data_IF_459758149071
#
_entry.id   IF_459758149071
#
_cell.length_a   1.000
_cell.length_b   1.000
_cell.length_c   1.000
_cell.angle_alpha   90.00
_cell.angle_beta   90.00
_cell.angle_gamma   90.00
#
_symmetry.space_group_name_H-M   'P 1'
#
loop_
_entity.id
_entity.type
_entity.pdbx_description
1 polymer ?
#
# COMPACT_ATOMS: atom_id res chain seq x y z
N UNK A 1 -0.88 -8.78 11.74
CA UNK A 1 -1.89 -9.06 10.65
C UNK A 1 -2.98 -8.78 10.86
N UNK A 2 -3.48 -8.64 12.01
CA UNK A 2 -4.81 -8.21 11.83
C UNK A 2 -5.25 -6.72 11.03
N UNK A 3 -4.50 -5.55 11.50
CA UNK A 3 -4.82 -4.81 10.92
C UNK A 3 -4.41 -4.62 9.96
N UNK A 4 -3.62 -5.46 9.19
CA UNK A 4 -3.53 -5.41 7.46
C UNK A 4 -4.82 -6.25 6.76
N UNK A 5 -5.13 -6.95 7.52
CA UNK A 5 -6.66 -7.11 6.95
C UNK A 5 -7.44 -6.28 7.14
N UNK A 6 -7.46 -5.36 8.09
CA UNK A 6 -8.59 -4.15 8.15
C UNK A 6 -8.26 -3.04 6.98
N UNK A 7 -7.05 -2.92 6.78
CA UNK A 7 -6.88 -1.91 5.16
C UNK A 7 -7.19 -2.77 3.80
N UNK A 8 -7.68 -4.25 4.29
CA UNK A 8 -7.52 -4.62 2.97
C UNK A 8 -9.36 -4.48 2.57
N UNK A 9 -10.04 -4.43 3.84
CA UNK A 9 -11.22 -4.69 4.06
C UNK A 9 -11.73 -3.10 3.47
N UNK A 10 -11.16 -2.34 3.94
CA UNK A 10 -11.23 -0.87 3.51
C UNK A 10 -11.41 -0.64 2.13
N UNK A 11 -10.14 -1.47 1.31
CA UNK A 11 -10.00 -1.24 0.17
C UNK A 11 -11.43 -1.91 -0.59
N UNK A 12 -11.54 -2.83 0.07
CA UNK A 12 -12.68 -3.75 -0.94
C UNK A 12 -13.86 -2.73 -0.67
N UNK A 13 -13.97 -2.06 0.82
CA UNK A 13 -15.10 -1.01 0.70
C UNK A 13 -15.17 0.13 -0.44
N UNK A 14 -14.04 0.58 -0.86
CA UNK A 14 -13.87 1.02 -1.82
C UNK A 14 -14.24 1.06 -3.15
N UNK A 15 -13.61 -0.44 -3.41
CA UNK A 15 -14.20 -0.43 -4.65
C UNK A 15 -15.44 -0.59 -5.14
N UNK A 16 -16.07 -1.52 -3.60
CA UNK A 16 -18.00 -0.91 -4.05
C UNK A 16 -18.32 0.24 -4.07
N UNK A 17 -17.99 1.31 -3.30
CA UNK A 17 -18.27 2.62 -3.67
C UNK A 17 -18.28 3.24 -5.28
N UNK A 18 -16.92 2.80 -5.64
CA UNK A 18 -16.94 3.13 -7.04
C UNK A 18 -17.51 2.62 -8.19
N UNK A 19 -18.30 1.42 -7.63
CA UNK A 19 -19.12 0.69 -8.29
C UNK A 19 -20.62 1.60 -8.45
N UNK A 20 -20.82 1.57 -7.15
CA UNK A 20 -22.27 2.03 -6.64
C UNK A 20 -22.72 3.33 -7.22
N UNK A 21 -21.32 4.19 -7.23
CA UNK A 21 -21.73 5.83 -7.41
C UNK A 21 -21.11 6.31 -8.65
N UNK A 22 -20.45 4.94 -9.56
CA UNK A 22 -20.22 5.33 -10.85
C UNK A 22 -19.01 6.15 -10.92
N UNK A 23 -17.93 5.76 -9.87
CA UNK A 23 -17.01 6.73 -9.89
C UNK A 23 -15.52 6.18 -10.27
N UNK A 24 -15.12 7.23 -11.71
CA UNK A 24 -14.02 6.13 -11.93
C UNK A 24 -12.28 6.77 -11.96
N UNK A 25 -11.67 6.11 -11.90
CA UNK A 25 -10.32 6.75 -12.08
C UNK A 25 -9.84 6.92 -13.45
N UNK A 26 -9.05 7.76 -13.61
CA UNK A 26 -8.08 7.97 -14.62
C UNK A 26 -7.35 6.66 -14.87
N UNK A 27 -6.70 6.34 -16.14
CA UNK A 27 -6.13 5.14 -16.61
C UNK A 27 -4.49 5.28 -15.70
N UNK A 28 -4.33 6.58 -15.87
CA UNK A 28 -2.99 6.86 -14.69
C UNK A 28 -3.10 6.72 -13.35
N UNK A 29 -4.12 6.70 -12.71
CA UNK A 29 -4.55 6.67 -11.77
C UNK A 29 -4.45 4.79 -11.54
N UNK A 30 -5.78 4.23 -12.17
CA UNK A 30 -5.15 2.76 -12.01
C UNK A 30 -3.98 2.08 -12.04
N UNK A 31 -3.43 2.58 -12.95
CA UNK A 31 -1.84 2.22 -13.49
C UNK A 31 -1.15 2.10 -12.09
N UNK A 32 -1.38 3.16 -11.09
CA UNK A 32 -0.41 3.68 -9.93
C UNK A 32 -0.82 2.24 -8.95
N UNK A 33 -2.48 2.36 -8.66
CA UNK A 33 -3.08 1.13 -7.62
C UNK A 33 -2.21 0.29 -8.27
N UNK A 34 -2.59 0.01 -9.36
CA UNK A 34 -1.65 -1.68 -9.94
C UNK A 34 -0.62 -1.80 -9.15
N UNK A 35 0.04 -0.61 -9.44
CA UNK A 35 1.49 -0.64 -8.91
C UNK A 35 1.94 -0.80 -7.49
N UNK A 36 0.99 -0.13 -6.40
CA UNK A 36 0.86 -0.02 -5.02
C UNK A 36 0.44 -1.53 -4.78
N UNK A 37 -0.49 -1.94 -5.73
CA UNK A 37 -0.78 -3.46 -4.96
C UNK A 37 -0.05 -4.33 -4.90
N UNK A 38 0.49 -4.23 -6.13
CA UNK A 38 1.64 -5.35 -7.17
C UNK A 38 3.20 -5.23 -5.88
N UNK A 39 3.34 -3.90 -5.04
CA UNK A 39 4.50 -3.80 -3.88
C UNK A 39 4.15 -4.32 -2.88
N UNK A 40 2.59 -4.45 -2.47
CA UNK A 40 2.12 -4.57 -1.22
C UNK A 40 2.39 -5.95 -1.06
N UNK A 41 1.35 -6.75 -2.21
CA UNK A 41 1.29 -8.10 -2.05
C UNK A 41 2.49 -8.72 -2.07
N UNK A 42 4.00 -8.09 -2.40
CA UNK A 42 5.16 -8.89 -2.14
C UNK A 42 5.45 -8.49 -0.74
N UNK A 43 5.37 -6.92 -0.03
CA UNK A 43 5.63 -7.11 1.62
C UNK A 43 4.84 -7.52 2.14
N UNK A 44 3.84 -8.02 1.86
CA UNK A 44 2.88 -9.24 2.86
C UNK A 44 3.52 -11.01 2.47
N UNK A 45 3.86 -11.20 1.09
CA UNK A 45 4.07 -12.24 1.14
C UNK A 45 5.83 -12.43 2.13
N UNK A 46 6.54 -11.61 2.00
CA UNK A 46 7.92 -11.86 2.14
C UNK A 46 7.51 -12.23 4.24
N UNK A 47 6.92 -11.84 4.84
CA UNK A 47 6.25 -12.09 6.29
C UNK A 47 6.11 -13.86 5.87
N UNK A 48 5.14 -14.40 4.91
CA UNK A 48 5.33 -15.85 4.92
C UNK A 48 6.45 -16.19 4.05
N UNK A 49 7.50 -15.82 3.22
CA UNK A 49 8.53 -16.68 3.12
C UNK A 49 9.11 -17.27 4.27
N UNK A 50 9.64 -18.55 3.85
CA UNK A 50 10.66 -19.26 4.45
C UNK A 50 11.87 -18.85 4.96
N UNK A 51 12.34 -18.13 4.16
CA UNK A 51 13.92 -17.25 4.43
C UNK A 51 13.38 -16.32 5.76
N UNK A 52 11.85 -15.89 6.39
CA UNK A 52 11.92 -14.94 6.89
C UNK A 52 12.69 -15.13 8.06
N UNK A 53 13.35 -14.03 8.61
CA UNK A 53 14.56 -13.67 9.92
C UNK A 53 16.28 -14.41 9.69
N UNK A 54 16.23 -14.92 8.17
CA UNK A 54 17.27 -14.85 7.76
C UNK A 54 18.28 -13.42 7.05
N UNK A 55 19.63 -14.08 7.23
CA UNK A 55 20.24 -12.58 6.61
C UNK A 55 19.61 -11.90 5.84
N UNK A 56 19.76 -10.75 6.01
CA UNK A 56 19.52 -9.62 4.44
C UNK A 56 17.73 -9.42 4.52
N UNK A 57 16.79 -10.61 5.24
CA UNK A 57 15.53 -10.20 5.18
C UNK A 57 15.09 -9.18 5.40
N UNK A 58 15.25 -8.84 6.28
CA UNK A 58 14.67 -7.85 7.27
C UNK A 58 14.80 -6.61 6.34
N UNK A 59 16.37 -6.30 5.69
CA UNK A 59 17.04 -5.51 5.07
C UNK A 59 15.88 -5.36 3.78
N UNK A 60 15.61 -6.25 3.50
CA UNK A 60 14.94 -6.54 1.49
C UNK A 60 13.12 -5.77 2.49
N UNK A 61 12.73 -6.42 3.27
CA UNK A 61 11.57 -6.07 3.91
C UNK A 61 11.38 -4.01 3.96
N UNK A 62 12.38 -3.81 4.56
CA UNK A 62 12.47 -2.10 4.57
C UNK A 62 12.53 -1.86 3.30
N UNK A 63 13.08 -2.62 2.81
CA UNK A 63 13.47 -1.82 1.39
C UNK A 63 12.17 -1.65 0.54
N UNK A 64 11.65 -2.69 0.34
CA UNK A 64 9.78 -2.72 0.09
C UNK A 64 9.04 -1.41 0.79
N UNK A 65 9.06 -1.53 1.88
CA UNK A 65 8.27 -0.67 2.41
C UNK A 65 8.86 1.22 2.19
N UNK A 66 9.82 1.33 2.10
CA UNK A 66 10.37 2.60 1.83
C UNK A 66 10.11 2.81 0.25
N UNK A 67 10.19 1.75 -0.42
CA UNK A 67 9.46 1.73 -1.62
C UNK A 67 7.96 2.37 -1.94
N UNK A 68 7.05 1.61 -0.80
CA UNK A 68 5.52 1.89 -0.62
C UNK A 68 5.74 3.45 -0.45
N UNK A 69 6.39 4.04 0.61
CA UNK A 69 6.18 5.29 1.06
C UNK A 69 6.85 6.40 0.03
N UNK A 70 7.75 5.72 -0.97
CA UNK A 70 8.56 6.58 -1.94
C UNK A 70 6.94 6.71 -3.40
N UNK A 71 6.56 5.84 -3.29
CA UNK A 71 5.58 5.86 -4.65
C UNK A 71 4.08 6.44 -4.01
N UNK A 72 3.95 6.41 -2.50
CA UNK A 72 2.93 7.01 -2.39
C UNK A 72 3.09 8.65 -2.07
N UNK A 73 4.63 9.32 -1.79
CA UNK A 73 4.71 10.57 -1.77
C UNK A 73 4.53 10.70 -3.39
N UNK A 74 4.72 10.20 -4.72
CA UNK A 74 5.23 10.54 -5.72
C UNK A 74 3.63 10.85 -6.54
N UNK A 75 3.25 9.19 -6.21
CA UNK A 75 1.60 9.48 -6.59
C UNK A 75 0.71 10.11 -5.90
N UNK A 76 1.15 10.69 -4.61
CA UNK A 76 -0.01 11.77 -4.24
C UNK A 76 0.53 13.38 -4.86
N UNK A 77 1.31 13.55 -5.09
CA UNK A 77 1.78 14.06 -6.10
C UNK A 77 1.36 14.49 -7.43
N UNK A 78 1.36 13.59 -7.79
CA UNK A 78 0.34 13.20 -9.45
C UNK A 78 -1.01 13.51 -9.52
N UNK A 79 -1.58 12.54 -8.39
CA UNK A 79 -2.74 13.20 -8.13
C UNK A 79 -3.23 14.70 -7.79
N UNK A 80 -2.73 15.50 -7.39
CA UNK A 80 -2.89 16.53 -6.97
C UNK A 80 -2.83 17.32 -8.14
N UNK A 81 -1.72 17.41 -8.92
CA UNK A 81 -1.43 18.03 -10.50
C UNK A 81 -2.86 17.67 -11.53
N UNK A 82 -3.54 16.09 -11.20
CA UNK A 82 -4.74 15.67 -12.15
C UNK A 82 -5.84 16.91 -11.44
N UNK A 83 -5.76 17.03 -9.59
CA UNK A 83 -7.28 18.00 -9.50
C UNK A 83 -7.19 18.83 -9.95
N UNK A 84 -5.79 19.85 -9.74
CA UNK A 84 -5.72 21.20 -10.37
C UNK A 84 -5.81 21.34 -11.85
N UNK A 85 -5.50 20.48 -12.81
CA UNK A 85 -6.15 19.92 -14.06
C UNK A 85 -7.92 20.19 -14.43
N UNK A 86 -7.95 19.41 -13.00
CA UNK A 86 -9.87 19.16 -13.70
C UNK A 86 -9.92 18.21 -14.18
N UNK A 87 -8.68 17.16 -14.07
CA UNK A 87 -8.73 15.52 -14.70
C UNK A 87 -9.48 14.35 -13.88
N UNK A 88 -9.68 15.14 -12.62
CA UNK A 88 -9.92 14.05 -11.55
C UNK A 88 -11.18 14.53 -10.56
N UNK A 89 -12.62 14.25 -10.54
CA UNK A 89 -13.14 14.38 -9.69
C UNK A 89 -13.12 14.76 -8.15
N UNK A 90 -13.88 15.24 -7.30
CA UNK A 90 -13.13 15.42 -5.82
C UNK A 90 -13.94 13.92 -5.30
N UNK A 91 -14.97 13.28 -5.69
CA UNK A 91 -15.05 12.08 -5.27
C UNK A 91 -13.62 10.86 -5.62
N UNK A 92 -13.38 10.74 -6.64
CA UNK A 92 -12.41 10.04 -7.31
C UNK A 92 -10.80 10.29 -5.90
N UNK A 93 -10.54 11.54 -6.37
CA UNK A 93 -9.42 11.78 -5.20
C UNK A 93 -9.69 11.39 -4.05
N UNK A 94 -10.18 11.59 -3.62
CA UNK A 94 -10.59 11.44 -1.94
C UNK A 94 -10.21 10.12 -1.73
N UNK A 95 -11.44 9.36 -2.52
CA UNK A 95 -11.18 7.82 -2.37
C UNK A 95 -9.54 7.41 -3.11
N UNK A 96 -8.87 7.75 -4.01
CA UNK A 96 -7.60 7.32 -4.27
C UNK A 96 -6.64 7.88 -3.02
N UNK A 97 -6.76 8.98 -2.54
CA UNK A 97 -5.84 9.41 -1.25
C UNK A 97 -6.25 8.12 -0.12
N UNK A 98 -7.20 7.98 0.00
CA UNK A 98 -7.67 6.88 0.71
C UNK A 98 -7.06 5.36 0.99
N UNK A 99 -6.64 5.32 -0.74
CA UNK A 99 -6.17 4.26 -0.87
C UNK A 99 -4.69 4.28 -0.81
N UNK A 100 -3.85 4.84 -1.11
CA UNK A 100 -2.76 5.55 -0.95
C UNK A 100 -2.48 5.42 0.83
N UNK A 101 -3.40 6.46 1.57
CA UNK A 101 -2.89 5.58 3.12
C UNK A 101 -2.81 4.46 3.14
N UNK A 102 -4.17 3.48 2.76
CA UNK A 102 -4.25 2.12 3.36
C UNK A 102 -2.89 1.53 3.21
N UNK A 103 -2.53 1.82 1.88
CA UNK A 103 -1.16 0.71 1.04
C UNK A 103 0.19 1.38 1.65
N UNK A 104 0.45 2.80 2.38
CA UNK A 104 1.25 3.00 3.26
C UNK A 104 1.30 2.28 4.54
N UNK A 105 -0.33 2.17 5.19
CA UNK A 105 -0.05 1.54 6.59
C UNK A 105 0.01 0.64 6.36
N UNK A 106 -0.46 -0.94 5.54
CA UNK A 106 0.23 -1.63 5.02
C UNK A 106 1.55 -1.71 5.31
N UNK A 107 2.53 -1.21 4.07
CA UNK A 107 3.94 -1.43 4.80
C UNK A 107 4.47 -1.05 5.95
N UNK A 108 4.07 -0.13 6.83
CA UNK A 108 4.13 0.15 7.74
C UNK A 108 4.07 -1.22 9.06
N UNK A 109 3.00 -1.77 9.20
CA UNK A 109 2.63 -3.21 9.21
C UNK A 109 3.12 -4.03 9.11
N UNK A 110 3.91 -4.24 7.95
CA UNK A 110 4.81 -5.18 7.76
C UNK A 110 6.03 -5.47 8.13
N UNK A 111 6.61 -3.93 7.81
CA UNK A 111 7.27 -4.09 8.39
C UNK A 111 8.09 -3.94 9.84
N UNK A 112 7.31 -3.58 10.95
CA UNK A 112 7.00 -3.68 12.09
C UNK A 112 6.68 -5.17 12.51
N UNK A 113 5.70 -5.97 12.13
CA UNK A 113 6.08 -7.12 12.03
C UNK A 113 7.06 -7.88 11.88
N UNK A 114 7.69 -7.67 10.94
CA UNK A 114 9.14 -8.15 9.98
C UNK A 114 10.21 -7.88 11.17
N UNK A 115 10.09 -6.89 11.64
CA UNK A 115 11.00 -6.50 12.98
C UNK A 115 10.83 -7.39 14.08
N UNK A 116 9.65 -7.37 15.00
CA UNK A 116 9.65 -8.22 15.67
C UNK A 116 9.26 -9.69 15.64
N UNK A 117 9.64 -10.23 14.23
CA UNK A 117 9.84 -11.53 14.04
C UNK A 117 11.54 -11.52 13.81
N UNK A 118 12.04 -10.57 13.50
CA UNK A 118 13.72 -10.84 13.22
C UNK A 118 13.98 -10.72 14.70
N UNK A 119 13.77 -9.84 15.56
CA UNK A 119 13.92 -10.35 17.08
C UNK A 119 13.61 -11.57 17.72
N UNK A 120 13.01 -11.83 17.78
CA UNK A 120 12.33 -13.09 18.08
C UNK A 120 13.28 -14.02 17.66
N UNK A 121 13.81 -14.16 16.29
CA UNK A 121 14.86 -15.29 15.47
C UNK A 121 16.13 -14.91 16.65
N UNK A 122 16.57 -13.58 16.99
CA UNK A 122 18.01 -13.45 16.65
C UNK A 122 18.07 -13.54 18.55
N UNK A 123 16.70 -13.71 19.45
CA UNK A 123 16.53 -13.77 20.44
C UNK A 123 16.95 -15.07 21.12
N UNK A 124 16.51 -16.41 20.12
CA UNK A 124 16.75 -17.99 19.98
C UNK A 124 18.17 -18.04 20.28
#
# INVERSE_FOLDING_TARGET
>A
IERIGDHGDNMAGYNKMLLRHDINFSRFALEEVRQMRDISIRAVSALLSSEAGEAEWLTQVAQMEQKIDDMTANFRRDQLVRMRDGTCSDEACILYSELLTDFERIGDHVLNIAQELNKAKTAL
#
